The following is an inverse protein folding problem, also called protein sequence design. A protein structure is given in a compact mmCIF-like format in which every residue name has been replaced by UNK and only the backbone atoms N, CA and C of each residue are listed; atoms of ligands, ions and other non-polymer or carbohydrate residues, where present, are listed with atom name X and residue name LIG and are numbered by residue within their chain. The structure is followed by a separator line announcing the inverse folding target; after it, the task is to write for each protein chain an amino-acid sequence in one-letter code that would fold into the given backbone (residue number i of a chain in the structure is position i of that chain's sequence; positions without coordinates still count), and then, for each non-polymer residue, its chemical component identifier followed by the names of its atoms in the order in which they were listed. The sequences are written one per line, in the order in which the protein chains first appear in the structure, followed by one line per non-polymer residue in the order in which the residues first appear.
data_IF_588305167121
#
_entry.id   IF_588305167121
#
_cell.length_a   1.000
_cell.length_b   1.000
_cell.length_c   1.000
_cell.angle_alpha   90.00
_cell.angle_beta   90.00
_cell.angle_gamma   90.00
#
_symmetry.space_group_name_H-M   'P 1'
#
loop_
_entity.id
_entity.type
_entity.pdbx_description
1 polymer ?
#
# COMPACT_ATOMS: atom_id res chain seq x y z
N UNK A 1 -22.39 10.37 -26.09
CA UNK A 1 -21.19 11.36 -25.15
C UNK A 1 -20.45 10.05 -25.13
N UNK A 2 -19.18 10.31 -24.83
CA UNK A 2 -18.39 9.45 -25.47
C UNK A 2 -16.90 9.50 -24.86
N UNK A 3 -15.82 8.58 -24.88
CA UNK A 3 -15.05 8.28 -23.80
C UNK A 3 -14.28 9.52 -23.78
N UNK A 4 -13.45 9.94 -24.64
CA UNK A 4 -13.34 11.08 -25.16
C UNK A 4 -13.57 12.54 -24.71
N UNK A 5 -14.76 12.68 -24.68
CA UNK A 5 -15.65 13.39 -23.85
C UNK A 5 -15.44 13.61 -22.01
N UNK A 6 -15.93 12.37 -21.58
CA UNK A 6 -15.13 12.25 -20.44
C UNK A 6 -13.61 12.25 -19.72
N UNK A 7 -12.85 12.33 -20.44
CA UNK A 7 -11.89 11.73 -20.47
C UNK A 7 -10.97 13.52 -20.81
N UNK A 8 -11.61 14.17 -21.49
CA UNK A 8 -11.34 15.33 -21.95
C UNK A 8 -11.73 16.48 -20.24
N UNK A 9 -12.91 16.05 -19.66
CA UNK A 9 -13.10 16.80 -18.62
C UNK A 9 -12.42 16.37 -17.29
N UNK A 10 -12.30 15.52 -17.17
CA UNK A 10 -10.88 14.95 -16.09
C UNK A 10 -9.76 15.33 -16.41
N UNK A 11 -9.63 15.76 -17.97
CA UNK A 11 -8.09 15.94 -17.89
C UNK A 11 -7.93 18.32 -17.98
N UNK A 12 -9.20 18.65 -18.40
CA UNK A 12 -9.30 20.01 -17.62
C UNK A 12 -9.40 20.29 -16.32
N UNK A 13 -9.77 19.52 -15.75
CA UNK A 13 -9.99 19.18 -14.19
C UNK A 13 -8.43 19.50 -13.81
N UNK A 14 -7.68 18.12 -13.99
CA UNK A 14 -6.36 18.29 -13.43
C UNK A 14 -5.53 19.30 -13.66
N UNK A 15 -5.47 19.88 -15.52
CA UNK A 15 -4.71 21.29 -15.55
C UNK A 15 -5.61 22.39 -14.73
N UNK A 16 -6.51 22.74 -14.43
CA UNK A 16 -6.81 23.75 -13.63
C UNK A 16 -6.28 23.26 -12.18
N UNK A 17 -5.72 22.20 -12.01
CA UNK A 17 -5.19 22.78 -10.76
C UNK A 17 -3.75 22.47 -10.52
N UNK A 18 -3.60 23.14 -12.08
CA UNK A 18 -1.77 23.01 -12.11
C UNK A 18 -1.02 21.98 -12.17
N UNK A 19 -1.83 20.84 -12.18
CA UNK A 19 -1.46 19.37 -12.41
C UNK A 19 -0.48 18.36 -13.26
N UNK A 20 0.51 18.35 -13.81
CA UNK A 20 1.19 17.47 -14.32
C UNK A 20 0.15 15.76 -14.47
N UNK A 21 0.89 15.58 -15.30
CA UNK A 21 0.25 13.58 -15.50
C UNK A 21 1.17 13.10 -14.79
N UNK A 22 2.47 13.40 -13.93
CA UNK A 22 3.31 12.70 -13.30
C UNK A 22 2.75 13.08 -11.95
N UNK A 23 2.36 14.37 -11.32
CA UNK A 23 1.88 14.47 -10.13
C UNK A 23 0.40 14.19 -10.17
N UNK A 24 -0.34 13.82 -10.99
CA UNK A 24 -1.66 13.01 -10.96
C UNK A 24 -1.17 11.39 -10.71
N UNK A 25 -0.22 10.84 -11.68
CA UNK A 25 0.30 9.69 -11.13
C UNK A 25 0.45 9.12 -9.95
N UNK A 26 1.34 10.17 -9.40
CA UNK A 26 2.04 10.03 -7.80
C UNK A 26 1.11 10.25 -6.73
N UNK A 27 -0.02 10.87 -6.85
CA UNK A 27 -1.07 10.76 -5.93
C UNK A 27 -2.17 9.78 -6.23
N UNK A 28 -2.32 9.12 -7.45
CA UNK A 28 -3.63 8.23 -7.71
C UNK A 28 -2.87 6.73 -7.87
N UNK A 29 -1.74 6.43 -7.80
CA UNK A 29 -0.64 5.10 -8.36
C UNK A 29 -1.15 4.94 -9.45
N UNK A 30 -1.80 5.24 -10.50
CA UNK A 30 -2.07 5.14 -11.43
C UNK A 30 -0.93 5.37 -12.66
N UNK A 31 -0.37 4.38 -13.63
CA UNK A 31 0.86 5.31 -14.83
C UNK A 31 0.43 5.93 -15.07
N UNK A 32 1.56 7.20 -15.71
CA UNK A 32 1.33 8.05 -16.63
C UNK A 32 0.34 7.57 -17.99
N UNK A 33 0.92 6.84 -18.48
CA UNK A 33 0.56 5.65 -19.80
C UNK A 33 -1.02 5.52 -19.25
N UNK A 34 -1.46 4.59 -18.39
CA UNK A 34 -2.68 4.90 -18.11
C UNK A 34 -3.33 6.16 -17.82
N UNK A 35 -2.95 6.89 -17.20
CA UNK A 35 -3.57 8.06 -16.80
C UNK A 35 -3.85 8.93 -18.80
N UNK A 36 -2.85 8.94 -18.96
CA UNK A 36 -2.91 9.51 -20.37
C UNK A 36 -4.13 8.81 -21.86
N UNK A 37 -3.90 7.56 -21.31
CA UNK A 37 -5.48 6.78 -22.16
C UNK A 37 -6.38 6.91 -21.76
N UNK A 38 -6.96 7.51 -20.28
CA UNK A 38 -8.22 7.47 -19.59
C UNK A 38 -8.45 8.96 -20.16
N UNK A 39 -7.75 10.18 -20.11
CA UNK A 39 -7.72 11.57 -20.35
C UNK A 39 -8.09 11.31 -22.36
N UNK A 40 -7.24 10.49 -23.06
CA UNK A 40 -8.11 10.33 -24.30
C UNK A 40 -8.96 9.90 -24.96
N UNK A 41 -9.79 9.05 -24.08
CA UNK A 41 -10.61 8.37 -24.26
C UNK A 41 -10.37 6.82 -24.76
N UNK A 42 -9.12 6.76 -25.18
CA UNK A 42 -8.25 5.90 -25.83
C UNK A 42 -8.46 4.51 -25.27
N UNK A 43 -8.87 3.99 -24.62
CA UNK A 43 -8.76 2.89 -24.35
C UNK A 43 -9.93 2.59 -22.54
N UNK A 44 -10.90 1.13 -22.49
CA UNK A 44 -11.94 1.68 -21.67
C UNK A 44 -10.72 1.38 -20.24
N UNK A 45 -11.36 2.14 -19.83
CA UNK A 45 -10.63 2.28 -18.63
C UNK A 45 -11.11 0.96 -17.28
N UNK A 46 -10.21 0.29 -16.97
CA UNK A 46 -10.78 -0.76 -15.50
C UNK A 46 -11.57 -0.13 -14.27
N UNK A 47 -12.51 -0.37 -13.38
CA UNK A 47 -13.12 -0.34 -12.70
C UNK A 47 -12.18 0.31 -11.92
N UNK A 48 -11.05 -0.34 -11.06
CA UNK A 48 -10.13 0.19 -10.01
C UNK A 48 -9.23 1.59 -10.40
N UNK A 49 -9.09 1.85 -11.96
CA UNK A 49 -8.13 2.76 -12.24
C UNK A 49 -9.21 3.92 -12.12
N UNK A 50 -10.20 3.72 -12.46
CA UNK A 50 -11.31 5.42 -12.29
C UNK A 50 -11.59 5.14 -10.66
N UNK A 51 -11.56 4.22 -10.08
CA UNK A 51 -11.72 4.72 -8.13
C UNK A 51 -10.32 5.21 -8.06
N UNK A 52 -9.26 4.98 -8.41
CA UNK A 52 -8.33 5.74 -8.29
C UNK A 52 -7.82 6.81 -8.67
N UNK A 53 -8.27 7.19 -9.69
CA UNK A 53 -8.43 8.66 -10.36
C UNK A 53 -8.90 9.74 -9.90
N UNK A 54 -10.89 9.13 -9.59
CA UNK A 54 -11.98 9.75 -8.51
C UNK A 54 -11.60 9.80 -7.33
N UNK A 55 -10.60 9.37 -6.59
CA UNK A 55 -10.57 9.66 -5.19
C UNK A 55 -8.96 10.51 -5.05
N UNK A 56 -7.97 10.61 -6.51
CA UNK A 56 -6.81 11.12 -6.09
C UNK A 56 -7.17 12.86 -6.57
N UNK A 57 -8.29 12.95 -7.37
CA UNK A 57 -8.98 14.09 -7.68
C UNK A 57 -9.92 14.42 -7.00
N UNK A 58 -10.24 13.83 -5.83
CA UNK A 58 -11.27 13.96 -4.83
C UNK A 58 -12.46 14.44 -5.15
N UNK A 59 -12.69 13.18 -6.40
CA UNK A 59 -14.10 13.75 -7.23
C UNK A 59 -15.28 12.21 -6.40
N UNK A 60 -16.63 12.46 -6.10
CA UNK A 60 -17.42 11.66 -5.83
C UNK A 60 -17.15 10.24 -6.63
N UNK A 61 -17.23 9.12 -5.85
CA UNK A 61 -17.42 8.03 -6.57
C UNK A 61 -18.53 7.86 -7.73
N UNK A 62 -18.10 7.05 -9.14
CA UNK A 62 -18.87 6.95 -10.00
C UNK A 62 -19.20 8.95 -10.89
N UNK A 63 -18.28 9.40 -10.76
CA UNK A 63 -18.50 10.61 -11.71
C UNK A 63 -18.31 10.12 -12.83
N UNK A 64 -17.00 9.97 -12.98
CA UNK A 64 -16.94 9.28 -14.33
C UNK A 64 -18.10 8.46 -15.09
N UNK A 65 -18.62 7.49 -14.27
CA UNK A 65 -19.72 7.16 -15.10
C UNK A 65 -20.85 8.28 -15.83
N UNK A 66 -20.90 8.90 -14.54
CA UNK A 66 -21.87 10.52 -15.16
C UNK A 66 -21.16 11.29 -16.18
N UNK A 67 -19.94 11.38 -16.19
CA UNK A 67 -19.25 12.16 -17.10
C UNK A 67 -19.56 11.17 -18.42
N UNK A 68 -19.35 9.84 -18.38
CA UNK A 68 -19.91 8.95 -19.93
C UNK A 68 -21.06 9.27 -20.70
N UNK A 69 -22.20 9.59 -20.06
CA UNK A 69 -23.68 9.87 -20.55
C UNK A 69 -23.69 11.31 -20.13
N UNK A 70 -23.21 12.42 -19.89
CA UNK A 70 -23.66 13.33 -19.37
C UNK A 70 -23.68 14.06 -20.84
N UNK A 71 -24.35 15.38 -21.09
CA UNK A 71 -24.83 15.74 -22.64
C UNK A 71 -23.37 16.95 -22.58
N UNK A 72 -23.28 17.37 -21.45
CA UNK A 72 -22.11 18.65 -20.73
C UNK A 72 -21.10 18.06 -19.87
N UNK A 73 -20.14 16.92 -20.10
CA UNK A 73 -19.44 16.49 -19.13
C UNK A 73 -18.54 17.56 -17.94
N UNK A 74 -18.32 18.74 -18.62
CA UNK A 74 -17.73 19.93 -17.89
C UNK A 74 -18.18 20.92 -17.40
N UNK A 75 -19.90 21.01 -17.34
CA UNK A 75 -20.69 21.37 -16.65
C UNK A 75 -20.83 20.45 -15.61
N UNK A 76 -21.69 19.20 -15.72
CA UNK A 76 -21.89 18.30 -15.34
C UNK A 76 -20.66 18.13 -13.94
N UNK A 77 -19.23 18.47 -14.25
CA UNK A 77 -18.20 17.97 -13.65
C UNK A 77 -17.86 19.45 -12.41
N UNK A 78 -18.07 20.48 -12.92
CA UNK A 78 -18.27 21.52 -12.39
C UNK A 78 -19.26 21.72 -11.47
N UNK A 79 -20.63 21.08 -12.00
CA UNK A 79 -21.95 21.28 -10.62
C UNK A 79 -21.18 20.02 -9.52
N UNK A 80 -20.68 19.07 -10.28
CA UNK A 80 -20.49 17.76 -8.65
C UNK A 80 -19.09 18.69 -8.11
N UNK A 81 -17.96 19.29 -8.46
CA UNK A 81 -17.49 19.89 -7.80
C UNK A 81 -18.00 21.34 -6.42
N UNK A 82 -18.76 22.21 -7.16
CA UNK A 82 -19.63 22.96 -6.67
C UNK A 82 -20.45 22.49 -5.43
N UNK A 83 -20.97 21.24 -5.30
CA UNK A 83 -22.05 20.74 -4.67
C UNK A 83 -21.36 19.85 -3.99
N UNK A 84 -20.05 19.75 -3.92
CA UNK A 84 -18.95 19.45 -3.09
C UNK A 84 -18.52 20.25 -1.82
N UNK A 85 -19.06 21.47 -1.57
CA UNK A 85 -19.54 22.11 -0.23
C UNK A 85 -20.20 21.38 0.06
N UNK A 86 -20.46 21.33 2.16
CA UNK A 86 -21.10 20.53 3.11
C UNK A 86 -22.63 20.96 2.63
N UNK A 87 -23.45 20.12 1.63
CA UNK A 87 -24.67 20.26 1.44
C UNK A 87 -25.01 18.76 1.96
N UNK A 88 -25.44 19.04 3.46
CA UNK A 88 -26.49 18.20 3.50
C UNK A 88 -27.59 17.92 3.04
N UNK A 89 -27.81 16.86 2.25
CA UNK A 89 -28.61 16.01 1.91
C UNK A 89 -29.95 16.26 2.21
N UNK A 90 -31.37 16.80 1.32
CA UNK A 90 -32.41 16.33 2.05
C UNK A 90 -32.78 15.15 2.41
N UNK A 91 -33.57 15.11 3.99
CA UNK A 91 -33.53 13.73 4.78
C UNK A 91 -34.51 13.10 3.92
N UNK A 92 -33.92 11.66 3.44
CA UNK A 92 -34.53 10.37 3.02
C UNK A 92 -35.42 10.23 4.18
N UNK A 93 -36.52 9.77 4.02
CA UNK A 93 -37.43 8.88 5.23
C UNK A 93 -36.44 8.55 6.43
N UNK A 94 -36.31 8.49 7.70
CA UNK A 94 -35.58 7.89 8.25
C UNK A 94 -35.19 6.59 8.23
N UNK A 95 -34.76 5.40 7.70
CA UNK A 95 -33.73 4.41 7.98
C UNK A 95 -32.87 5.32 7.84
N UNK A 96 -32.57 5.07 9.45
CA UNK A 96 -31.02 5.51 9.93
C UNK A 96 -30.05 4.35 9.17
N UNK A 97 -29.55 4.93 7.92
CA UNK A 97 -28.42 4.78 7.83
C UNK A 97 -27.07 5.14 9.05
N UNK A 98 -27.43 3.67 9.57
CA UNK A 98 -26.05 4.02 10.23
C UNK A 98 -25.23 3.32 9.48
N UNK A 99 -24.10 4.34 9.41
CA UNK A 99 -22.80 4.01 9.09
C UNK A 99 -21.98 3.08 10.28
N UNK A 100 -22.37 1.60 10.17
CA UNK A 100 -21.57 1.21 11.38
C UNK A 100 -19.95 1.35 11.09
N UNK A 101 -19.35 1.52 11.57
CA UNK A 101 -17.81 2.03 11.54
C UNK A 101 -17.21 0.57 12.05
N UNK A 102 -18.20 0.07 12.87
CA UNK A 102 -17.53 -0.88 14.04
C UNK A 102 -17.58 -2.17 12.56
N UNK A 103 -18.88 -2.44 12.31
CA UNK A 103 -18.67 -3.69 10.91
C UNK A 103 -17.79 -3.30 9.71
N UNK A 104 -17.23 -2.15 9.65
CA UNK A 104 -16.02 -1.62 8.65
C UNK A 104 -14.63 -1.67 9.26
N UNK A 105 -14.84 -1.93 10.14
CA UNK A 105 -13.34 -2.33 11.38
C UNK A 105 -13.22 -3.48 11.59
N UNK A 106 -14.47 -4.48 11.57
CA UNK A 106 -14.55 -5.81 11.34
C UNK A 106 -13.93 -6.53 10.40
N UNK A 107 -14.65 -6.13 9.35
CA UNK A 107 -14.39 -6.44 7.94
C UNK A 107 -12.74 -6.49 6.99
N UNK A 108 -12.39 -5.07 8.01
CA UNK A 108 -10.80 -4.97 7.90
C UNK A 108 -9.76 -6.14 8.70
N UNK A 109 -10.22 -6.14 9.98
CA UNK A 109 -9.83 -7.48 10.84
C UNK A 109 -9.80 -8.83 10.32
N UNK A 110 -11.04 -9.35 9.95
CA UNK A 110 -11.17 -10.59 9.45
C UNK A 110 -10.82 -10.29 7.94
N UNK A 111 -10.08 -9.40 7.07
CA UNK A 111 -9.43 -9.45 6.16
C UNK A 111 -7.93 -9.96 6.55
N UNK A 112 -7.47 -9.28 7.77
CA UNK A 112 -5.71 -9.18 8.29
C UNK A 112 -5.99 -10.53 8.66
N UNK A 113 -6.61 -11.31 9.43
CA UNK A 113 -7.08 -12.83 10.00
C UNK A 113 -6.73 -13.94 8.82
N UNK A 114 -7.77 -13.33 7.73
CA UNK A 114 -7.75 -14.45 7.06
C UNK A 114 -6.41 -14.16 5.84
N UNK A 115 -5.90 -13.40 6.06
CA UNK A 115 -3.91 -12.93 4.67
C UNK A 115 -3.09 -13.89 5.67
N UNK A 116 -3.12 -13.40 7.27
CA UNK A 116 -1.86 -14.22 8.31
C UNK A 116 -2.31 -15.85 7.96
N UNK A 117 -3.66 -16.46 7.77
CA UNK A 117 -3.79 -17.67 7.73
C UNK A 117 -3.74 -18.59 6.55
N UNK A 118 -3.34 -17.86 4.96
CA UNK A 118 -3.29 -17.76 4.03
C UNK A 118 -1.48 -18.26 3.85
N UNK A 119 -1.13 -16.93 4.39
CA UNK A 119 0.54 -16.93 4.55
C UNK A 119 0.73 -18.08 5.61
N UNK A 120 0.50 -18.54 7.07
CA UNK A 120 0.51 -19.46 7.71
C UNK A 120 0.63 -21.05 6.59
N UNK A 121 -0.30 -20.85 5.99
CA UNK A 121 -0.48 -22.41 5.09
C UNK A 121 0.61 -22.55 4.22
N UNK A 122 1.00 -21.56 3.69
CA UNK A 122 2.13 -21.54 2.83
C UNK A 122 3.35 -21.72 3.65
N UNK A 123 3.44 -21.42 4.75
CA UNK A 123 4.86 -21.43 5.38
C UNK A 123 4.78 -22.65 5.93
N UNK A 124 3.82 -23.59 6.26
CA UNK A 124 3.60 -24.90 6.63
C UNK A 124 4.27 -25.87 5.27
N UNK A 125 4.41 -25.67 4.23
CA UNK A 125 4.94 -26.34 3.20
C UNK A 125 6.16 -26.14 2.94
N UNK A 126 6.65 -25.28 3.62
CA UNK A 126 8.55 -24.62 3.09
C UNK A 126 9.05 -25.44 4.20
N UNK A 127 10.34 -26.04 3.56
CA UNK A 127 11.59 -26.88 4.41
C UNK A 127 11.75 -25.69 6.20
N UNK A 128 12.28 -26.90 6.67
CA UNK A 128 12.74 -25.88 8.00
C UNK A 128 13.72 -25.13 8.15
N UNK A 129 14.69 -26.17 7.27
CA UNK A 129 15.84 -25.63 6.63
C UNK A 129 16.64 -25.52 5.41
N UNK A 130 17.32 -24.75 4.60
CA UNK A 130 16.90 -24.65 3.20
C UNK A 130 18.18 -24.68 2.46
N UNK A 131 18.27 -25.32 1.62
CA UNK A 131 19.32 -25.05 0.44
C UNK A 131 19.22 -23.90 -0.11
N UNK A 132 20.29 -23.40 -0.92
CA UNK A 132 20.27 -21.75 -1.90
C UNK A 132 19.00 -21.99 -2.64
N UNK A 133 18.27 -23.06 -2.88
CA UNK A 133 17.39 -23.01 -4.28
C UNK A 133 15.83 -22.59 -3.26
N UNK A 134 15.63 -22.65 -1.89
CA UNK A 134 14.29 -21.90 -1.76
C UNK A 134 14.61 -20.64 -1.24
N UNK A 135 15.75 -19.36 -0.83
CA UNK A 135 16.69 -18.46 -0.20
C UNK A 135 14.90 -17.71 -1.23
N UNK A 136 15.14 -17.61 -2.29
CA UNK A 136 14.56 -16.87 -3.25
C UNK A 136 12.70 -16.91 -2.92
N UNK A 137 12.08 -18.30 -2.88
CA UNK A 137 10.86 -18.50 -2.40
C UNK A 137 10.68 -18.00 -0.98
N UNK A 138 11.19 -18.15 0.07
CA UNK A 138 11.21 -17.67 1.00
C UNK A 138 11.16 -16.01 1.03
N UNK A 139 12.13 -15.13 0.47
CA UNK A 139 12.01 -13.73 0.42
C UNK A 139 11.03 -13.66 -0.42
N UNK A 140 9.85 -14.28 -1.70
CA UNK A 140 8.82 -13.85 -2.06
C UNK A 140 7.67 -14.13 -0.81
N UNK A 141 8.09 -15.07 0.14
CA UNK A 141 7.03 -15.16 1.20
C UNK A 141 7.19 -13.70 2.18
N UNK A 142 8.37 -13.77 2.66
CA UNK A 142 8.78 -12.41 3.63
C UNK A 142 8.21 -10.97 3.11
N UNK A 143 8.29 -10.97 1.72
CA UNK A 143 7.74 -9.88 0.69
C UNK A 143 5.83 -9.65 0.56
N UNK A 144 5.22 -11.05 0.91
CA UNK A 144 3.91 -11.58 1.34
C UNK A 144 3.19 -10.51 2.81
N UNK A 145 4.18 -11.51 3.75
CA UNK A 145 3.96 -11.33 4.97
C UNK A 145 3.93 -9.50 5.46
N UNK A 146 5.26 -8.82 4.84
CA UNK A 146 5.46 -7.40 4.85
C UNK A 146 4.36 -6.38 4.55
N UNK A 147 3.65 -7.18 3.07
CA UNK A 147 2.68 -6.20 2.25
C UNK A 147 1.32 -6.32 3.33
N UNK A 148 1.49 -7.82 3.87
CA UNK A 148 -0.24 -7.78 4.87
C UNK A 148 0.19 -7.15 5.98
N UNK A 149 0.98 -7.02 6.56
CA UNK A 149 1.35 -6.03 7.52
C UNK A 149 1.35 -4.20 7.46
N UNK A 150 2.28 -3.98 6.23
CA UNK A 150 1.65 -2.46 5.92
C UNK A 150 -0.20 -2.61 5.66
N UNK A 151 -0.68 -3.34 5.44
CA UNK A 151 -2.20 -3.30 5.39
C UNK A 151 -2.80 -3.20 6.78
N UNK A 152 -2.43 -4.16 7.58
CA UNK A 152 -3.08 -3.94 8.67
C UNK A 152 -2.71 -3.36 9.65
N UNK A 153 -1.29 -2.05 9.35
CA UNK A 153 -1.08 -0.79 9.88
C UNK A 153 -1.76 0.01 9.31
N UNK A 154 -2.32 0.16 8.04
CA UNK A 154 -3.36 1.30 7.62
C UNK A 154 -4.38 0.67 8.21
N UNK A 155 -5.04 -0.42 8.39
CA UNK A 155 -6.47 -0.64 9.10
C UNK A 155 -6.51 -0.24 10.40
N UNK A 156 -5.25 -0.73 11.54
CA UNK A 156 -5.03 0.05 12.62
C UNK A 156 -5.53 1.47 12.90
N UNK A 157 -4.59 2.66 12.17
CA UNK A 157 -4.95 3.60 12.20
C UNK A 157 -6.59 3.72 11.82
N UNK A 158 -7.29 3.47 11.37
CA UNK A 158 -8.80 2.93 10.92
C UNK A 158 -9.64 2.76 11.95
N UNK A 159 -9.17 1.63 13.14
CA UNK A 159 -9.62 1.00 13.41
C UNK A 159 -9.82 1.83 14.84
N UNK A 160 -8.61 2.51 15.32
CA UNK A 160 -8.12 2.75 16.72
C UNK A 160 -9.72 4.30 16.70
N UNK A 161 -10.23 4.73 16.25
CA UNK A 161 -11.17 5.42 16.42
C UNK A 161 -12.61 5.02 16.21
N UNK A 162 -12.18 3.39 16.47
CA UNK A 162 -13.57 2.89 16.14
C UNK A 162 -13.94 1.74 17.50
N UNK A 163 -12.92 1.85 18.46
CA UNK A 163 -12.80 1.38 19.59
C UNK A 163 -11.47 0.48 20.17
N UNK A 164 -11.42 0.58 21.36
CA UNK A 164 -9.68 -0.03 21.85
C UNK A 164 -9.89 -1.86 21.21
N UNK A 165 -10.70 -2.16 21.74
CA UNK A 165 -10.95 -3.91 21.13
C UNK A 165 -10.45 -4.59 19.73
N UNK A 166 -10.65 -3.79 18.59
CA UNK A 166 -10.24 -4.14 17.38
C UNK A 166 -8.65 -3.34 17.46
N UNK A 167 -8.70 -2.16 17.33
CA UNK A 167 -7.05 -2.24 17.45
C UNK A 167 -6.20 -2.63 18.03
N UNK A 168 -6.48 -3.09 19.19
CA UNK A 168 -5.92 -4.51 20.12
C UNK A 168 -5.48 -5.84 18.73
N UNK A 169 -6.84 -6.22 18.37
CA UNK A 169 -6.17 -7.17 17.35
C UNK A 169 -5.15 -6.83 16.28
N UNK A 170 -5.72 -5.97 15.79
CA UNK A 170 -4.80 -5.45 14.42
C UNK A 170 -3.55 -5.57 14.91
N UNK A 171 -3.60 -5.26 16.31
CA UNK A 171 -1.89 -4.73 16.96
C UNK A 171 -1.40 -6.42 17.14
N UNK A 172 -2.19 -7.40 17.65
CA UNK A 172 -1.77 -8.88 17.64
C UNK A 172 -1.61 -9.15 16.38
N UNK A 173 -1.83 -9.21 15.18
CA UNK A 173 -1.91 -9.65 13.87
C UNK A 173 -0.61 -8.83 13.40
N UNK A 174 -0.42 -7.18 13.73
CA UNK A 174 0.78 -6.71 13.16
C UNK A 174 2.22 -7.67 14.16
N UNK A 175 2.20 -7.75 15.25
CA UNK A 175 3.23 -8.97 15.77
C UNK A 175 3.34 -10.41 15.54
N UNK A 176 2.61 -10.57 14.79
CA UNK A 176 2.41 -12.14 14.36
C UNK A 176 2.62 -12.16 13.12
N UNK A 177 2.89 -11.17 12.50
CA UNK A 177 3.30 -11.35 11.09
C UNK A 177 4.89 -10.65 10.81
N UNK A 178 4.70 -9.90 11.62
CA UNK A 178 6.90 -9.56 12.41
C UNK A 178 7.37 -10.66 12.80
N UNK A 179 6.60 -11.55 13.80
CA UNK A 179 7.20 -13.25 14.38
C UNK A 179 7.74 -14.07 13.16
N UNK A 180 6.14 -14.32 12.33
CA UNK A 180 6.68 -14.99 11.26
C UNK A 180 7.67 -15.14 10.37
N UNK A 181 7.86 -13.24 10.29
CA UNK A 181 8.44 -12.50 9.04
C UNK A 181 10.26 -13.08 9.44
N UNK A 182 10.47 -12.79 10.84
CA UNK A 182 11.72 -12.84 12.13
C UNK A 182 12.18 -14.78 11.62
N UNK A 183 11.12 -15.70 11.67
CA UNK A 183 11.24 -17.02 11.87
C UNK A 183 11.46 -17.68 10.67
N UNK A 184 11.02 -16.44 9.37
CA UNK A 184 11.72 -16.96 7.75
C UNK A 184 12.92 -16.68 7.54
N UNK A 185 13.35 -15.38 8.15
CA UNK A 185 14.82 -14.90 8.42
C UNK A 185 15.79 -16.12 8.71
N UNK A 186 15.54 -16.72 10.23
CA UNK A 186 16.21 -17.50 10.69
C UNK A 186 16.39 -18.91 10.01
N UNK A 187 15.69 -19.65 8.50
CA UNK A 187 15.43 -20.39 8.04
C UNK A 187 16.38 -20.20 6.91
N UNK A 188 17.03 -18.92 7.10
CA UNK A 188 18.21 -18.92 5.65
C UNK A 188 19.82 -18.18 6.47
N UNK A 189 19.99 -18.97 7.53
CA UNK A 189 21.42 -18.16 8.53
C UNK A 189 22.54 -17.72 7.32
N UNK A 190 22.39 -17.97 6.25
CA UNK A 190 24.00 -17.72 5.29
C UNK A 190 23.62 -16.63 4.24
N UNK A 191 22.00 -16.18 4.70
CA UNK A 191 21.65 -15.40 3.49
C UNK A 191 22.13 -13.49 3.95
N UNK A 192 22.92 -12.58 3.18
CA UNK A 192 22.81 -11.71 3.41
C UNK A 192 22.06 -10.85 4.26
N UNK A 193 20.71 -10.97 3.53
CA UNK A 193 19.47 -10.45 4.02
C UNK A 193 18.88 -10.42 5.52
N UNK A 194 19.27 -12.21 5.87
CA UNK A 194 19.24 -12.72 7.26
C UNK A 194 20.29 -11.84 8.35
N UNK A 195 21.18 -11.94 7.89
CA UNK A 195 22.54 -11.51 8.35
C UNK A 195 22.45 -10.23 8.71
N UNK A 196 21.76 -9.42 7.92
CA UNK A 196 21.99 -7.83 8.19
C UNK A 196 20.51 -7.53 8.65
N UNK A 197 19.63 -8.31 8.78
CA UNK A 197 18.09 -8.10 9.71
C UNK A 197 18.63 -7.83 11.04
N UNK A 198 19.17 -9.48 11.07
CA UNK A 198 20.03 -9.85 12.62
C UNK A 198 20.38 -8.86 13.21
N UNK A 199 21.66 -7.91 12.61
CA UNK A 199 22.54 -6.99 12.69
C UNK A 199 22.29 -5.74 12.77
N UNK A 200 20.72 -5.30 12.28
CA UNK A 200 20.04 -3.93 12.63
C UNK A 200 19.60 -4.45 13.94
N UNK A 201 18.98 -5.85 14.36
CA UNK A 201 18.52 -5.88 15.73
C UNK A 201 19.23 -5.56 17.11
N UNK A 202 20.55 -6.51 17.11
CA UNK A 202 21.10 -6.08 17.60
C UNK A 202 22.24 -5.01 17.93
N UNK A 203 22.65 -4.25 17.12
CA UNK A 203 22.81 -2.61 16.83
C UNK A 203 22.58 -1.46 18.23
N UNK A 204 21.08 -1.84 18.17
CA UNK A 204 20.08 -0.98 19.32
C UNK A 204 20.26 0.34 18.60
N UNK A 205 20.68 0.77 17.09
CA UNK A 205 20.89 1.95 16.52
C UNK A 205 19.29 2.38 15.97
N UNK A 206 19.18 3.49 15.45
CA UNK A 206 17.78 3.85 14.58
C UNK A 206 18.34 3.61 12.91
N UNK A 207 16.98 3.07 12.47
CA UNK A 207 17.20 2.80 11.08
C UNK A 207 17.88 4.30 10.25
N UNK A 208 17.06 4.81 10.82
CA UNK A 208 17.61 6.68 10.02
C UNK A 208 19.37 6.39 9.79
N UNK A 209 19.81 5.70 11.41
CA UNK A 209 21.14 6.53 11.53
C UNK A 209 21.83 5.24 10.70
N UNK A 210 21.27 3.66 10.94
CA UNK A 210 22.20 3.15 10.08
C UNK A 210 21.74 3.04 8.33
N UNK A 211 20.86 3.65 8.42
CA UNK A 211 20.60 4.11 6.53
C UNK A 211 21.99 5.11 6.12
N UNK A 212 22.40 6.17 7.01
CA UNK A 212 23.40 6.80 6.92
C UNK A 212 24.79 6.09 6.70
N UNK A 213 24.74 5.35 7.82
CA UNK A 213 25.98 4.89 7.82
C UNK A 213 26.06 3.93 6.40
N UNK A 214 25.15 3.61 6.31
CA UNK A 214 25.27 2.45 4.27
C UNK A 214 25.30 3.03 3.01
N UNK A 215 24.60 4.86 3.15
CA UNK A 215 24.73 5.63 2.24
C UNK A 215 23.09 5.14 1.62
N UNK A 216 22.21 5.12 2.15
CA UNK A 216 21.59 4.32 1.41
C UNK A 216 19.88 5.43 2.29
N UNK A 217 18.54 5.25 1.36
CA UNK A 217 17.66 5.73 2.16
C UNK A 217 16.84 5.06 3.22
N UNK A 218 15.79 5.51 3.94
CA UNK A 218 15.33 4.70 4.50
C UNK A 218 14.03 3.73 3.59
N UNK A 219 13.72 4.07 2.50
CA UNK A 219 13.28 3.41 1.70
C UNK A 219 13.70 2.19 1.00
N UNK A 220 14.84 2.51 0.46
CA UNK A 220 16.33 1.02 0.29
C UNK A 220 16.77 0.47 1.45
N UNK A 221 16.54 1.04 3.05
CA UNK A 221 16.66 0.13 4.16
C UNK A 221 15.98 -0.66 4.05
N UNK A 222 14.56 -0.54 3.97
CA UNK A 222 13.61 -1.54 3.81
C UNK A 222 13.11 -2.37 3.02
N UNK A 223 13.77 -2.10 1.53
CA UNK A 223 14.04 -3.13 0.36
C UNK A 223 14.99 -4.05 1.03
N UNK A 224 16.30 -3.68 1.29
CA UNK A 224 17.28 -4.56 1.49
C UNK A 224 16.63 -5.67 2.85
N UNK A 225 15.91 -5.18 4.05
CA UNK A 225 15.37 -6.12 5.09
C UNK A 225 14.43 -7.19 4.21
N UNK A 226 13.98 -6.73 3.36
CA UNK A 226 12.35 -7.60 3.43
C UNK A 226 12.20 -7.86 2.23
N UNK A 227 13.31 -7.79 1.15
CA UNK A 227 13.26 -8.27 -0.42
C UNK A 227 15.15 -8.18 -0.90
N UNK A 228 15.50 -8.03 0.14
CA UNK A 228 16.98 -8.33 -0.26
C UNK A 228 17.90 -7.63 -1.46
N UNK A 229 17.11 -6.87 -2.25
CA UNK A 229 17.83 -5.70 -3.23
C UNK A 229 18.79 -5.11 -2.30
N UNK A 230 19.92 -4.88 -2.66
CA UNK A 230 20.61 -4.48 -2.15
C UNK A 230 21.38 -3.31 -3.66
N UNK A 231 21.64 -1.59 -3.20
CA UNK A 231 22.23 -0.96 -4.05
C UNK A 231 23.68 -1.51 -4.33
N UNK A 232 23.78 -1.77 -5.58
CA UNK A 232 25.29 -2.15 -5.72
C UNK A 232 26.24 -1.12 -5.07
N UNK A 233 26.39 -0.08 -4.89
CA UNK A 233 27.14 1.50 -4.47
C UNK A 233 27.16 0.73 -2.23
N UNK A 234 26.12 -0.19 -2.08
CA UNK A 234 26.03 -0.24 -0.91
C UNK A 234 26.40 -1.09 -0.01
N UNK A 235 26.27 -2.67 -1.21
CA UNK A 235 26.97 -3.63 -0.87
C UNK A 235 27.89 -4.23 -0.01
N UNK A 236 29.49 -3.44 -0.17
CA UNK A 236 30.07 -3.87 0.80
C UNK A 236 29.75 -3.36 2.20
N UNK A 237 29.21 -2.05 2.36
CA UNK A 237 28.90 -1.54 3.88
C UNK A 237 27.66 -2.48 4.13
N UNK A 238 26.73 -2.67 3.71
CA UNK A 238 25.72 -3.89 4.22
C UNK A 238 26.77 -5.16 4.18
N UNK A 239 27.70 -5.78 3.97
CA UNK A 239 28.35 -7.01 4.28
C UNK A 239 29.10 -6.53 5.73
N UNK A 240 29.85 -5.47 5.60
CA UNK A 240 30.36 -5.05 6.47
C UNK A 240 30.15 -4.66 7.57
N UNK A 241 28.82 -4.02 7.90
CA UNK A 241 27.69 -4.31 9.18
C UNK A 241 27.11 -5.46 9.75
N UNK A 242 26.48 -6.21 9.04
CA UNK A 242 26.79 -7.65 9.11
C UNK A 242 27.30 -8.50 9.69
N UNK A 243 28.28 -8.11 9.51
CA UNK A 243 30.02 -9.14 9.89
C UNK A 243 30.40 -8.15 10.91
N UNK A 244 30.57 -6.93 11.38
CA UNK A 244 31.13 -5.78 12.32
C UNK A 244 30.15 -6.53 13.41
N UNK A 245 28.70 -6.47 13.52
CA UNK A 245 28.38 -7.35 14.43
C UNK A 245 28.36 -8.77 15.37
N UNK A 246 28.91 -9.22 14.62
CA UNK A 246 29.39 -10.89 14.97
C UNK A 246 30.57 -10.53 15.72
N UNK A 247 30.98 -10.13 17.01
CA UNK A 247 31.90 -10.52 17.78
C UNK A 247 31.82 -11.28 19.10
N UNK A 248 32.69 -11.68 19.49
CA UNK A 248 32.29 -13.58 19.90
C UNK A 248 31.41 -13.56 21.41
#
# INVERSE_FOLDING_TARGET
MSRESAGAAIRALREARDWSLAELAAATGVSIMGLSYLERGARKPHKSTVQKVENGLGLPPGTYSRLLVAEDPDAELAQLMSTSGPRMTPARPAGTVVVDRHSDTEVLEGFAEAQLDALRSVIARLPSETSDEYETYILSVIAQCVKAEMLAASSWRVAVNAGADHAGRLMAHLQALEATRAELLQRMPTSLTARFDEACARSSLPEPVIASLLGVSVEEMWDIRNKGVIPPGALARVRAFAEGERQP
#
